data_IF_039926103591
#
_entry.id   IF_039926103591
#
_cell.length_a   1.000
_cell.length_b   1.000
_cell.length_c   1.000
_cell.angle_alpha   90.00
_cell.angle_beta   90.00
_cell.angle_gamma   90.00
#
_symmetry.space_group_name_H-M   'P 1'
#
loop_
_entity.id
_entity.type
_entity.pdbx_description
1 polymer ?
#
# COMPACT_ATOMS: atom_id res chain seq x y z
N UNK A 1 0.00 6.65 19.84
CA UNK A 1 -0.31 6.90 18.59
C UNK A 1 0.77 7.27 16.86
N UNK A 2 2.09 6.94 17.75
CA UNK A 2 3.07 7.45 16.66
C UNK A 2 2.92 6.01 15.65
N UNK A 3 3.00 5.21 15.88
CA UNK A 3 3.21 4.05 15.40
C UNK A 3 2.32 3.99 13.98
N UNK A 4 1.26 4.42 13.76
CA UNK A 4 0.44 4.76 12.83
C UNK A 4 0.41 6.29 11.88
N UNK A 5 1.21 6.72 12.08
CA UNK A 5 1.88 7.83 11.40
C UNK A 5 3.38 7.72 11.07
N UNK A 6 4.27 6.71 11.60
CA UNK A 6 5.46 6.78 10.78
C UNK A 6 5.50 5.90 9.54
N UNK A 7 5.75 6.61 8.40
CA UNK A 7 5.90 6.53 6.94
C UNK A 7 6.72 4.51 7.33
N UNK A 8 7.77 4.91 8.26
CA UNK A 8 8.54 3.76 8.00
C UNK A 8 7.82 2.33 8.06
N UNK A 9 7.04 2.57 9.44
CA UNK A 9 5.88 1.23 9.42
C UNK A 9 5.01 0.97 8.41
N UNK A 10 4.36 2.18 7.50
CA UNK A 10 3.90 1.86 6.55
C UNK A 10 4.41 1.06 5.27
N UNK A 11 5.66 1.73 5.23
CA UNK A 11 6.55 1.02 4.14
C UNK A 11 7.04 -0.41 4.70
N UNK A 12 7.24 -0.74 5.61
CA UNK A 12 7.52 -2.01 6.69
C UNK A 12 6.23 -3.06 6.32
N UNK A 13 4.78 -2.68 6.82
CA UNK A 13 3.75 -2.98 6.60
C UNK A 13 3.79 -3.87 4.50
N UNK A 14 4.43 -2.46 3.99
CA UNK A 14 3.96 -2.98 2.32
C UNK A 14 5.46 -4.22 1.98
N UNK A 15 5.52 -3.86 2.63
CA UNK A 15 6.77 -4.55 2.44
C UNK A 15 6.58 -6.27 2.95
N UNK A 16 5.98 -6.58 4.15
CA UNK A 16 5.40 -7.80 4.14
C UNK A 16 4.29 -8.17 3.25
N UNK A 17 3.37 -7.08 2.84
CA UNK A 17 2.64 -7.22 1.89
C UNK A 17 3.32 -7.97 0.32
N UNK A 18 4.58 -7.13 -0.20
CA UNK A 18 5.09 -7.08 -1.56
C UNK A 18 6.14 -9.11 -1.07
N UNK A 19 6.20 -9.34 -0.08
CA UNK A 19 6.74 -10.63 0.06
C UNK A 19 5.68 -11.30 -0.06
N UNK A 20 4.39 -11.02 0.98
CA UNK A 20 3.60 -12.24 0.29
C UNK A 20 3.12 -12.45 -1.18
N UNK A 21 3.18 -11.18 -2.19
CA UNK A 21 3.04 -11.77 -3.34
C UNK A 21 4.19 -12.28 -3.84
N UNK A 22 5.20 -12.02 -3.58
CA UNK A 22 6.38 -12.88 -3.93
C UNK A 22 6.25 -14.24 -3.67
N UNK A 23 6.20 -14.72 -2.83
CA UNK A 23 5.46 -16.03 -2.40
C UNK A 23 4.29 -16.23 -3.40
N UNK A 24 3.12 -15.79 -3.63
CA UNK A 24 1.78 -15.93 -4.57
C UNK A 24 2.67 -16.40 -5.59
N UNK A 25 3.30 -15.36 -6.24
CA UNK A 25 4.09 -15.57 -7.88
C UNK A 25 4.97 -16.64 -7.49
N UNK A 26 5.56 -17.39 -6.91
CA UNK A 26 6.55 -18.44 -7.05
C UNK A 26 5.75 -19.34 -7.27
N UNK A 27 4.25 -19.60 -6.53
CA UNK A 27 3.56 -20.85 -5.73
C UNK A 27 2.44 -21.36 -6.54
N UNK A 28 2.10 -19.96 -7.18
CA UNK A 28 0.61 -20.07 -7.64
C UNK A 28 0.38 -18.85 -9.08
N UNK A 29 0.71 -17.91 -9.03
CA UNK A 29 0.53 -17.13 -10.65
C UNK A 29 1.62 -17.39 -11.29
N UNK A 30 2.69 -17.38 -11.18
CA UNK A 30 3.91 -17.85 -11.67
C UNK A 30 4.70 -16.28 -12.00
N UNK A 31 5.70 -16.50 -12.70
CA UNK A 31 7.05 -15.55 -12.75
C UNK A 31 6.93 -14.04 -13.13
N UNK A 32 5.73 -14.38 -14.36
CA UNK A 32 5.35 -12.64 -14.74
C UNK A 32 4.70 -12.00 -13.85
N UNK A 33 3.70 -12.30 -12.80
CA UNK A 33 3.34 -11.62 -11.38
C UNK A 33 4.51 -11.10 -10.68
N UNK A 34 6.04 -11.50 -11.06
CA UNK A 34 6.59 -11.18 -10.57
C UNK A 34 6.78 -9.36 -10.90
N UNK A 35 6.76 -9.29 -12.27
CA UNK A 35 6.98 -7.35 -12.40
C UNK A 35 6.04 -6.55 -12.00
N UNK A 36 5.06 -6.57 -11.72
CA UNK A 36 3.97 -5.74 -10.93
C UNK A 36 4.44 -5.51 -9.53
N UNK A 37 5.02 -6.83 -8.89
CA UNK A 37 5.14 -6.83 -7.67
C UNK A 37 6.61 -6.25 -7.70
N UNK A 38 7.64 -6.28 -8.16
CA UNK A 38 8.61 -6.24 -8.35
C UNK A 38 8.61 -4.29 -8.73
N UNK A 39 8.56 -3.51 -9.12
CA UNK A 39 7.86 -2.45 -9.36
C UNK A 39 7.16 -2.27 -8.16
N UNK A 40 6.12 -2.29 -7.82
CA UNK A 40 5.38 -1.93 -6.32
C UNK A 40 6.68 -2.35 -5.34
N UNK A 41 7.14 -3.28 -5.29
CA UNK A 41 8.34 -3.29 -4.26
C UNK A 41 9.42 -2.54 -4.24
N UNK A 42 9.73 -1.90 -5.21
CA UNK A 42 11.23 -0.67 -5.54
C UNK A 42 10.35 0.67 -4.77
N UNK A 43 9.21 0.81 -5.04
CA UNK A 43 8.16 2.14 -4.57
C UNK A 43 8.07 2.14 -3.20
N UNK A 44 7.82 0.97 -2.34
CA UNK A 44 7.91 0.66 -1.39
C UNK A 44 9.32 0.98 -0.87
N UNK A 45 10.11 0.63 -1.14
CA UNK A 45 11.86 0.42 -0.42
C UNK A 45 11.80 1.94 -0.61
N UNK A 46 11.84 2.25 -1.67
CA UNK A 46 12.30 4.06 -2.02
C UNK A 46 11.42 4.79 -1.08
N UNK A 47 10.07 4.48 -0.80
CA UNK A 47 9.20 5.23 0.24
C UNK A 47 10.15 5.44 1.96
N UNK A 48 10.36 3.86 1.81
CA UNK A 48 11.05 3.45 3.52
C UNK A 48 12.51 4.06 3.44
N UNK A 49 12.96 4.50 2.62
CA UNK A 49 14.43 5.70 2.49
C UNK A 49 14.67 7.20 2.75
N UNK A 50 13.37 7.40 1.74
CA UNK A 50 13.26 9.07 1.58
C UNK A 50 12.25 9.83 2.16
N UNK A 51 11.14 8.97 3.09
CA UNK A 51 10.65 9.62 4.31
C UNK A 51 9.96 11.35 3.59
N UNK A 52 9.19 11.70 4.28
CA UNK A 52 8.59 13.11 4.15
C UNK A 52 7.80 13.07 2.86
N UNK A 53 7.83 14.13 2.06
CA UNK A 53 7.11 14.24 0.60
C UNK A 53 7.17 13.20 -0.15
N UNK A 54 8.66 13.17 -0.71
CA UNK A 54 8.89 11.87 -1.43
C UNK A 54 8.41 10.57 -1.34
N UNK A 55 8.45 10.52 -0.26
CA UNK A 55 8.04 8.92 1.13
C UNK A 55 6.72 8.68 0.30
N UNK A 56 6.02 10.14 0.73
CA UNK A 56 4.16 10.35 0.71
C UNK A 56 4.08 9.37 -0.73
N UNK A 57 4.73 10.56 -1.98
CA UNK A 57 4.28 10.37 -3.14
C UNK A 57 4.74 8.95 -3.78
N UNK A 58 5.79 8.17 -3.37
CA UNK A 58 6.19 6.79 -3.47
C UNK A 58 5.24 5.98 -3.24
N UNK A 59 4.50 5.94 -1.98
CA UNK A 59 3.77 5.02 -1.17
C UNK A 59 2.45 5.45 -2.20
N UNK A 60 2.36 6.60 -2.22
CA UNK A 60 0.87 7.43 -2.63
C UNK A 60 0.61 6.37 -4.07
N UNK A 61 1.40 6.41 -5.28
CA UNK A 61 1.70 5.73 -6.54
C UNK A 61 0.75 4.25 -6.32
N UNK A 62 1.23 3.12 -5.59
CA UNK A 62 0.83 1.77 -5.78
C UNK A 62 -0.08 2.39 -5.02
N UNK A 63 -0.36 2.99 -3.87
CA UNK A 63 -1.89 3.04 -3.14
C UNK A 63 -2.66 3.59 -4.07
N UNK A 64 -2.49 4.53 -4.85
CA UNK A 64 -3.55 5.27 -5.87
C UNK A 64 -3.62 3.78 -6.97
N UNK A 65 -3.24 3.12 -7.36
CA UNK A 65 -2.78 1.89 -8.38
C UNK A 65 -4.15 0.77 -7.37
N UNK A 66 -4.13 0.83 -6.25
CA UNK A 66 -5.29 -0.45 -5.16
C UNK A 66 -6.44 0.61 -5.46
N UNK A 67 -6.61 1.29 -5.32
CA UNK A 67 -7.55 2.26 -5.35
C UNK A 67 -8.58 2.32 -6.43
N UNK A 68 -7.51 1.99 -7.59
CA UNK A 68 -8.64 1.27 -8.72
C UNK A 68 -9.33 0.24 -8.87
N UNK A 69 -8.64 -0.64 -8.21
CA UNK A 69 -8.71 -2.41 -8.43
C UNK A 69 -10.23 -2.05 -7.11
N UNK A 70 -10.73 -1.36 -6.34
CA UNK A 70 -11.68 -0.99 -5.24
C UNK A 70 -13.28 -2.17 -6.02
N UNK A 71 -13.48 -1.42 -6.95
CA UNK A 71 -14.78 -1.66 -7.57
C UNK A 71 -14.52 -3.25 -7.96
N UNK A 72 -13.48 -3.97 -8.76
CA UNK A 72 -12.73 -5.13 -8.67
C UNK A 72 -12.95 -5.85 -7.06
N UNK A 73 -12.39 -5.07 -6.23
CA UNK A 73 -12.23 -6.07 -5.03
C UNK A 73 -13.83 -6.22 -4.77
N UNK A 74 -14.39 -5.38 -4.49
CA UNK A 74 -16.06 -5.30 -4.32
C UNK A 74 -16.94 -6.33 -5.10
N UNK A 75 -16.92 -6.58 -6.47
CA UNK A 75 -17.36 -7.55 -7.59
C UNK A 75 -16.98 -8.71 -6.97
N UNK A 76 -15.59 -9.15 -6.32
CA UNK A 76 -15.15 -10.20 -6.18
C UNK A 76 -16.17 -10.90 -4.69
N UNK A 77 -16.56 -9.99 -3.84
CA UNK A 77 -17.16 -10.60 -3.06
C UNK A 77 -19.08 -10.86 -3.27
N UNK A 78 -19.54 -10.06 -4.60
CA UNK A 78 -20.80 -10.44 -5.35
C UNK A 78 -21.16 -11.72 -5.12
N UNK A 79 -22.75 -12.26 -5.32
CA UNK A 79 -22.87 -13.35 -4.92
C UNK A 79 -22.57 -14.29 -6.63
N UNK A 80 -22.86 -13.52 -7.82
CA UNK A 80 -22.31 -13.64 -8.68
C UNK A 80 -20.63 -14.79 -9.08
N UNK A 81 -20.13 -14.10 -7.97
CA UNK A 81 -18.99 -15.02 -8.52
C UNK A 81 -18.35 -15.77 -7.00
N UNK A 82 -19.76 -16.25 -6.67
CA UNK A 82 -19.46 -17.61 -5.35
C UNK A 82 -18.00 -17.12 -4.67
N UNK A 83 -18.31 -16.24 -3.83
CA UNK A 83 -16.98 -15.89 -3.53
C UNK A 83 -16.40 -17.09 -2.25
N UNK A 84 -15.15 -17.67 -2.17
CA UNK A 84 -14.80 -18.61 -1.19
C UNK A 84 -14.29 -18.09 0.23
N UNK A 85 -13.86 -18.44 1.23
CA UNK A 85 -13.75 -18.34 2.40
C UNK A 85 -12.05 -17.48 2.46
N UNK A 86 -11.22 -17.66 1.20
CA UNK A 86 -10.01 -16.99 1.16
C UNK A 86 -10.04 -15.32 0.40
N UNK A 87 -11.30 -15.16 -0.19
CA UNK A 87 -11.76 -13.54 -0.69
C UNK A 87 -12.52 -12.81 0.78
N UNK A 88 -13.30 -13.57 1.19
CA UNK A 88 -13.84 -13.02 2.57
C UNK A 88 -12.53 -12.75 3.67
N UNK A 89 -11.41 -13.35 3.58
CA UNK A 89 -10.13 -12.65 4.12
C UNK A 89 -9.47 -11.65 3.59
N UNK A 90 -8.52 -11.81 2.09
CA UNK A 90 -7.97 -10.67 1.06
C UNK A 90 -8.70 -9.85 1.23
N UNK A 91 -10.00 -9.70 0.89
CA UNK A 91 -10.83 -8.79 0.29
C UNK A 91 -10.48 -7.09 1.39
N UNK A 92 -11.23 -7.79 2.65
CA UNK A 92 -11.16 -6.87 3.67
C UNK A 92 -9.58 -6.37 4.33
N UNK A 93 -8.96 -7.37 4.31
CA UNK A 93 -7.53 -7.04 4.42
C UNK A 93 -7.29 -5.97 3.29
N UNK A 94 -7.00 -6.21 2.05
CA UNK A 94 -6.75 -5.46 1.41
C UNK A 94 -7.35 -3.43 1.51
N UNK A 95 -8.93 -3.52 1.08
CA UNK A 95 -9.32 -2.34 1.85
C UNK A 95 -8.20 -1.80 2.98
N UNK A 96 -8.18 -2.45 4.23
CA UNK A 96 -7.79 -1.89 5.62
C UNK A 96 -6.43 -1.29 5.11
N UNK A 97 -5.56 -2.19 4.28
CA UNK A 97 -4.14 -1.67 3.83
C UNK A 97 -4.21 -0.25 2.82
N UNK A 98 -5.30 -0.14 1.89
CA UNK A 98 -5.39 1.07 1.40
C UNK A 98 -5.55 2.39 2.49
N UNK A 99 -6.43 1.68 3.12
CA UNK A 99 -6.96 3.30 4.33
C UNK A 99 -5.84 3.82 5.07
N UNK A 100 -4.95 2.43 5.58
CA UNK A 100 -3.89 2.85 6.21
C UNK A 100 -2.68 3.22 5.44
N UNK A 101 -3.05 3.33 4.40
CA UNK A 101 -1.16 3.75 3.37
C UNK A 101 -2.25 5.23 3.18
N UNK A 102 -3.38 5.43 3.23
CA UNK A 102 -4.05 6.67 3.17
C UNK A 102 -3.79 7.73 4.10
N UNK A 103 -3.80 7.32 5.37
CA UNK A 103 -3.94 8.04 6.73
C UNK A 103 -2.30 8.15 6.63
N UNK A 104 -1.55 7.38 6.50
CA UNK A 104 0.36 7.65 6.71
C UNK A 104 0.68 8.27 5.85
N UNK A 105 0.17 8.20 4.23
CA UNK A 105 0.27 9.45 3.31
C UNK A 105 0.08 10.58 3.23
N UNK A 106 -1.10 10.79 3.99
CA UNK A 106 -1.88 12.23 4.50
C UNK A 106 -1.11 13.02 5.84
N UNK A 107 -0.35 11.85 6.59
CA UNK A 107 -0.38 12.36 7.98
C UNK A 107 1.47 12.96 7.35
N UNK A 108 1.81 11.77 6.40
CA UNK A 108 3.74 12.64 6.02
C UNK A 108 3.18 13.84 5.57
N UNK A 109 2.27 13.78 4.35
CA UNK A 109 2.44 14.95 3.95
C UNK A 109 1.88 16.31 4.32
N UNK A 110 0.88 16.29 5.36
CA UNK A 110 0.76 17.50 6.41
C UNK A 110 1.61 18.00 7.07
N UNK A 111 2.78 16.69 7.88
CA UNK A 111 3.75 17.03 8.96
C UNK A 111 5.29 17.97 8.12
N UNK A 112 4.77 17.71 6.56
CA UNK A 112 6.00 18.24 5.31
C UNK A 112 5.64 19.52 4.95
N UNK A 113 3.72 20.07 5.64
CA UNK A 113 3.70 21.55 5.37
C UNK A 113 3.67 22.16 6.68
N UNK A 114 3.95 21.69 7.89
CA UNK A 114 4.36 22.24 9.08
C UNK A 114 5.74 22.82 9.30
N UNK A 115 6.59 21.95 8.91
CA UNK A 115 8.03 22.08 8.86
C UNK A 115 8.55 22.92 8.07
N UNK A 116 7.48 23.33 6.80
CA UNK A 116 8.56 24.05 5.82
C UNK A 116 7.59 26.00 6.09
N UNK A 117 6.11 25.78 6.98
CA UNK A 117 5.65 27.09 7.58
C UNK A 117 6.84 28.02 8.26
N UNK A 118 7.15 26.78 9.48
CA UNK A 118 8.58 27.32 10.65
C UNK A 118 9.71 27.41 9.65
N UNK A 119 9.83 27.25 9.12
CA UNK A 119 11.03 27.74 8.17
C UNK A 119 11.47 29.02 7.47
N UNK A 120 10.13 29.63 7.36
CA UNK A 120 9.75 30.76 6.20
C UNK A 120 9.28 31.99 7.36
N UNK A 121 9.51 31.67 8.65
CA UNK A 121 9.00 32.92 9.34
C UNK A 121 10.34 33.49 10.66
#
# INVERSE_FOLDING_TARGET
MDFLRDMRNAAIANGLIVAFHIYVALFWEGLYFLIPVGIVGGLVAGAYYTRGRLGAGLLGLPTLGYLLLVPELIAALSSENTPGVVEYVLVPFWMLTIVLNLFVIQAEWTAGSASASEAGA
#
